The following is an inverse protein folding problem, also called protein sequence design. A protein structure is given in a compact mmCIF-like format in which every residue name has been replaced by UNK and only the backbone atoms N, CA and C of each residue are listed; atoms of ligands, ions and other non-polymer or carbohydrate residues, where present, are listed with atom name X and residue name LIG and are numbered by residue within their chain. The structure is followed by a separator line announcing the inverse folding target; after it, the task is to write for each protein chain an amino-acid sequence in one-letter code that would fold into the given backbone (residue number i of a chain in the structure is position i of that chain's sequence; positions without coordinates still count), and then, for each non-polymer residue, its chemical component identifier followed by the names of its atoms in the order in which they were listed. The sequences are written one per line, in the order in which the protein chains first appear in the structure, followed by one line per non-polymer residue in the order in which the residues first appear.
data_IF_276671255390
#
_entry.id   IF_276671255390
#
_cell.length_a   1.000
_cell.length_b   1.000
_cell.length_c   1.000
_cell.angle_alpha   90.00
_cell.angle_beta   90.00
_cell.angle_gamma   90.00
#
_symmetry.space_group_name_H-M   'P 1'
#
loop_
_entity.id
_entity.type
_entity.pdbx_description
1 polymer ?
2 polymer ?
3 polymer ?
4 non-polymer ?
5 non-polymer ?
6 water ?
#
# COMPACT_ATOMS: atom_id res chain seq x y z
N UNK A 1 -0.41 18.64 7.00
CA UNK A 1 0.54 18.73 5.89
C UNK A 1 0.03 18.04 4.64
N UNK A 2 0.60 18.44 3.52
CA UNK A 2 0.40 17.83 2.22
C UNK A 2 1.65 17.06 1.85
N UNK A 3 1.47 15.78 1.69
CA UNK A 3 2.64 14.94 1.40
C UNK A 3 2.58 14.47 -0.04
N UNK A 4 3.62 14.83 -0.83
CA UNK A 4 3.65 14.35 -2.19
C UNK A 4 4.18 12.92 -2.16
N UNK A 5 4.10 12.32 -3.31
CA UNK A 5 4.38 10.89 -3.42
C UNK A 5 5.55 10.63 -4.34
N UNK A 6 6.37 11.65 -4.55
CA UNK A 6 7.60 11.40 -5.30
C UNK A 6 8.49 10.43 -4.57
N UNK A 7 8.46 10.41 -3.26
CA UNK A 7 9.23 9.54 -2.39
C UNK A 7 8.29 8.73 -1.52
N UNK A 8 8.76 7.65 -0.89
CA UNK A 8 7.91 6.93 0.06
C UNK A 8 7.45 7.87 1.17
N UNK A 9 6.14 7.86 1.54
CA UNK A 9 5.64 8.75 2.60
C UNK A 9 5.88 8.22 4.00
N UNK A 10 7.09 8.46 4.47
CA UNK A 10 7.61 8.04 5.73
C UNK A 10 7.44 9.13 6.76
N UNK A 11 7.01 8.75 7.95
CA UNK A 11 6.83 9.70 9.03
C UNK A 11 7.35 9.07 10.32
N UNK A 12 7.58 9.94 11.31
CA UNK A 12 7.96 9.48 12.64
C UNK A 12 6.71 9.20 13.45
N UNK A 13 6.74 8.11 14.14
CA UNK A 13 5.69 7.73 15.04
C UNK A 13 6.26 7.48 16.43
N UNK A 14 5.37 7.53 17.43
CA UNK A 14 5.73 7.11 18.81
C UNK A 14 4.74 6.06 19.23
N UNK A 15 5.23 4.92 19.66
CA UNK A 15 4.41 3.79 20.02
C UNK A 15 5.12 3.05 21.13
N UNK A 16 4.41 2.75 22.22
CA UNK A 16 5.06 2.02 23.28
C UNK A 16 6.23 2.76 23.88
N UNK A 17 6.32 4.07 23.85
CA UNK A 17 7.40 4.87 24.35
C UNK A 17 8.60 4.89 23.42
N UNK A 18 8.46 4.36 22.22
CA UNK A 18 9.55 4.24 21.27
C UNK A 18 9.34 5.10 20.02
N UNK A 19 10.35 5.75 19.51
CA UNK A 19 10.21 6.45 18.26
C UNK A 19 10.61 5.52 17.13
N UNK A 20 9.81 5.47 16.11
CA UNK A 20 10.01 4.64 14.93
C UNK A 20 9.66 5.44 13.68
N UNK A 21 10.15 4.96 12.56
CA UNK A 21 9.75 5.47 11.26
C UNK A 21 8.73 4.49 10.68
N UNK A 22 7.70 5.02 9.99
CA UNK A 22 6.64 4.21 9.43
C UNK A 22 6.14 4.83 8.14
N UNK A 23 5.62 3.95 7.30
CA UNK A 23 5.08 4.26 6.01
C UNK A 23 3.58 4.50 6.06
N UNK A 24 3.14 5.67 5.56
CA UNK A 24 1.69 5.92 5.46
C UNK A 24 1.12 5.14 4.30
N UNK A 25 0.27 4.15 4.57
CA UNK A 25 -0.01 3.13 3.51
C UNK A 25 -1.52 3.04 3.37
N UNK A 26 -2.05 3.68 2.32
CA UNK A 26 -3.48 3.64 2.01
C UNK A 26 -3.90 2.25 1.52
N UNK A 27 -2.98 1.43 1.09
CA UNK A 27 -3.28 0.08 0.64
C UNK A 27 -3.37 -0.94 1.74
N UNK A 28 -3.14 -0.58 2.99
CA UNK A 28 -3.15 -1.47 4.12
C UNK A 28 -4.41 -1.26 4.96
N UNK A 29 -5.13 -2.34 5.22
CA UNK A 29 -6.30 -2.18 6.12
C UNK A 29 -5.85 -1.92 7.49
N UNK A 30 -4.73 -2.51 7.94
CA UNK A 30 -4.26 -2.60 9.27
C UNK A 30 -2.89 -1.93 9.44
N UNK A 31 -2.56 -1.61 10.64
CA UNK A 31 -1.25 -1.07 11.06
C UNK A 31 -0.39 -2.22 11.57
N UNK A 32 0.82 -2.32 11.01
CA UNK A 32 1.71 -3.42 11.30
C UNK A 32 3.11 -2.88 11.60
N UNK A 33 3.62 -3.27 12.77
CA UNK A 33 4.88 -2.79 13.30
C UNK A 33 5.81 -3.97 13.49
N UNK A 34 7.09 -3.74 13.25
CA UNK A 34 8.15 -4.73 13.54
C UNK A 34 8.18 -5.16 14.98
N UNK A 35 8.81 -6.28 15.27
CA UNK A 35 8.75 -6.85 16.60
C UNK A 35 9.15 -5.87 17.68
N UNK A 36 8.28 -5.75 18.67
CA UNK A 36 8.42 -4.94 19.85
C UNK A 36 7.46 -5.44 20.90
N UNK A 37 7.71 -5.10 22.15
CA UNK A 37 6.83 -5.38 23.26
C UNK A 37 5.69 -4.39 23.31
N UNK A 38 4.46 -4.81 23.51
CA UNK A 38 3.34 -3.91 23.79
C UNK A 38 2.56 -4.48 24.97
N UNK A 39 1.86 -3.60 25.69
CA UNK A 39 1.05 -4.09 26.81
C UNK A 39 -0.29 -4.70 26.37
N UNK A 40 -0.81 -5.56 27.22
CA UNK A 40 -2.11 -6.15 27.21
C UNK A 40 -2.05 -7.52 26.59
N UNK A 41 -3.28 -8.01 26.45
CA UNK A 41 -3.47 -9.31 25.86
C UNK A 41 -3.37 -9.17 24.34
N UNK A 42 -3.08 -10.28 23.69
CA UNK A 42 -3.03 -10.31 22.25
C UNK A 42 -3.63 -11.64 21.72
N UNK A 43 -3.89 -11.60 20.43
CA UNK A 43 -4.30 -12.88 19.81
C UNK A 43 -3.66 -12.94 18.44
N UNK A 44 -3.46 -14.16 17.99
CA UNK A 44 -2.76 -14.34 16.71
C UNK A 44 -3.64 -14.05 15.54
N UNK A 45 -2.99 -13.59 14.47
CA UNK A 45 -3.65 -13.22 13.21
C UNK A 45 -2.76 -13.55 12.05
N UNK A 46 -3.33 -13.84 10.91
CA UNK A 46 -2.59 -13.96 9.65
C UNK A 46 -2.95 -12.79 8.74
N UNK A 47 -1.99 -12.12 8.17
CA UNK A 47 -2.25 -11.00 7.24
C UNK A 47 -1.47 -11.28 5.96
N UNK A 48 -2.03 -10.86 4.85
CA UNK A 48 -1.50 -11.17 3.57
C UNK A 48 -1.33 -10.02 2.66
N UNK A 49 -0.55 -10.25 1.63
CA UNK A 49 -0.35 -9.25 0.61
C UNK A 49 0.60 -9.83 -0.44
N UNK A 50 1.35 -8.97 -1.10
CA UNK A 50 2.26 -9.52 -2.11
C UNK A 50 3.23 -10.45 -1.42
N UNK A 51 3.44 -11.62 -1.95
CA UNK A 51 4.34 -12.58 -1.37
C UNK A 51 3.66 -13.49 -0.40
N UNK A 52 2.40 -13.34 -0.06
CA UNK A 52 1.66 -14.28 0.79
C UNK A 52 1.42 -13.69 2.17
N UNK A 53 1.39 -14.56 3.18
CA UNK A 53 0.95 -14.21 4.50
C UNK A 53 2.05 -14.28 5.54
N UNK A 54 1.91 -13.51 6.60
CA UNK A 54 2.72 -13.60 7.79
C UNK A 54 1.79 -13.68 9.01
N UNK A 55 2.30 -14.30 10.06
CA UNK A 55 1.61 -14.39 11.34
C UNK A 55 2.05 -13.22 12.22
N UNK A 56 1.10 -12.57 12.84
CA UNK A 56 1.32 -11.40 13.70
C UNK A 56 0.53 -11.57 15.00
N UNK A 57 0.87 -10.73 15.96
CA UNK A 57 0.16 -10.60 17.20
C UNK A 57 -0.74 -9.35 17.12
N UNK A 58 -2.00 -9.50 17.44
CA UNK A 58 -2.94 -8.40 17.43
C UNK A 58 -3.15 -7.83 18.83
N UNK A 59 -2.78 -6.58 19.00
CA UNK A 59 -3.01 -5.83 20.24
C UNK A 59 -4.08 -4.78 20.00
N UNK A 60 -5.04 -4.69 20.90
CA UNK A 60 -6.06 -3.66 20.73
C UNK A 60 -5.84 -2.46 21.66
N UNK A 61 -6.48 -1.34 21.32
CA UNK A 61 -6.48 -0.13 22.11
C UNK A 61 -5.09 0.41 22.38
N UNK A 62 -4.26 0.44 21.34
CA UNK A 62 -2.90 0.95 21.43
C UNK A 62 -2.89 2.39 20.95
N UNK A 63 -2.23 3.26 21.71
CA UNK A 63 -2.11 4.65 21.32
C UNK A 63 -0.84 4.86 20.51
N UNK A 64 -0.96 5.57 19.41
CA UNK A 64 0.19 5.88 18.59
C UNK A 64 0.12 7.39 18.33
N UNK A 65 1.27 8.04 18.31
CA UNK A 65 1.38 9.40 17.84
C UNK A 65 1.99 9.37 16.44
N UNK A 66 1.32 9.88 15.43
CA UNK A 66 1.70 9.78 14.05
C UNK A 66 1.94 11.20 13.55
N UNK A 67 3.21 11.50 13.32
CA UNK A 67 3.58 12.81 12.85
C UNK A 67 2.94 13.89 13.70
N UNK A 68 2.91 13.66 15.00
CA UNK A 68 2.32 14.64 15.93
C UNK A 68 0.84 14.56 16.17
N UNK A 69 0.12 13.60 15.58
CA UNK A 69 -1.29 13.41 15.77
C UNK A 69 -1.55 12.12 16.54
N UNK A 70 -2.32 12.16 17.63
CA UNK A 70 -2.61 11.01 18.49
C UNK A 70 -3.77 10.20 17.90
N UNK A 71 -3.69 8.90 17.95
CA UNK A 71 -4.70 8.01 17.44
C UNK A 71 -4.69 6.79 18.33
N UNK A 72 -5.78 6.10 18.46
CA UNK A 72 -5.83 4.81 19.16
C UNK A 72 -6.45 3.76 18.29
N UNK A 73 -5.97 2.54 18.35
CA UNK A 73 -6.56 1.46 17.61
C UNK A 73 -5.78 0.20 17.73
N UNK A 74 -6.12 -0.76 16.90
CA UNK A 74 -5.46 -2.05 16.90
C UNK A 74 -4.11 -1.93 16.18
N UNK A 75 -3.09 -2.55 16.71
CA UNK A 75 -1.79 -2.61 16.12
C UNK A 75 -1.37 -4.07 16.07
N UNK A 76 -0.91 -4.49 14.90
CA UNK A 76 -0.39 -5.81 14.68
C UNK A 76 1.13 -5.81 14.76
N UNK A 77 1.72 -6.77 15.39
CA UNK A 77 3.15 -6.83 15.59
C UNK A 77 3.71 -8.09 15.00
N UNK A 78 4.73 -8.03 14.14
CA UNK A 78 5.29 -9.25 13.57
C UNK A 78 6.32 -8.91 12.54
N UNK A 79 6.74 -9.91 11.78
CA UNK A 79 7.89 -9.75 10.90
C UNK A 79 7.58 -9.06 9.60
N UNK A 80 7.05 -7.86 9.65
CA UNK A 80 6.82 -7.01 8.52
C UNK A 80 8.14 -6.45 8.02
N UNK A 81 8.36 -6.36 6.71
CA UNK A 81 9.62 -5.77 6.27
C UNK A 81 9.71 -4.27 6.51
N UNK A 82 8.61 -3.58 6.76
CA UNK A 82 8.44 -2.15 6.86
C UNK A 82 7.43 -1.86 7.97
N UNK A 83 7.56 -0.87 8.83
CA UNK A 83 6.47 -0.45 9.68
C UNK A 83 5.43 0.27 8.81
N UNK A 84 4.18 -0.10 8.95
CA UNK A 84 3.04 0.31 8.16
C UNK A 84 1.99 1.01 8.98
N UNK A 85 1.58 2.23 8.67
CA UNK A 85 0.38 2.84 9.25
C UNK A 85 -0.73 2.63 8.23
N UNK A 86 -1.70 1.79 8.58
CA UNK A 86 -2.75 1.50 7.69
C UNK A 86 -4.02 2.29 7.95
N UNK A 87 -5.07 1.97 7.22
CA UNK A 87 -6.26 2.82 7.22
C UNK A 87 -6.90 2.92 8.59
N UNK A 88 -6.81 1.90 9.41
CA UNK A 88 -7.46 1.95 10.70
C UNK A 88 -6.97 3.12 11.53
N UNK A 89 -5.72 3.56 11.37
CA UNK A 89 -5.20 4.75 12.07
C UNK A 89 -5.18 5.96 11.16
N UNK A 90 -4.99 5.81 9.85
CA UNK A 90 -5.02 6.98 8.97
C UNK A 90 -6.33 7.73 9.08
N UNK A 91 -7.45 7.01 9.23
CA UNK A 91 -8.73 7.67 9.34
C UNK A 91 -8.75 8.57 10.58
N UNK A 92 -8.13 8.15 11.65
CA UNK A 92 -8.22 8.81 12.95
C UNK A 92 -7.46 10.14 12.91
N UNK A 93 -6.46 10.25 12.07
CA UNK A 93 -5.72 11.51 11.94
C UNK A 93 -6.26 12.37 10.83
N UNK A 94 -7.36 11.94 10.19
CA UNK A 94 -8.01 12.72 9.14
C UNK A 94 -7.30 12.70 7.81
N UNK A 95 -6.54 11.64 7.54
CA UNK A 95 -5.79 11.57 6.29
C UNK A 95 -6.69 11.28 5.13
N UNK A 96 -6.51 12.01 4.04
CA UNK A 96 -7.23 11.80 2.78
C UNK A 96 -6.24 11.75 1.62
N UNK A 97 -6.64 11.09 0.55
CA UNK A 97 -6.04 11.11 -0.74
C UNK A 97 -6.67 12.15 -1.62
N UNK A 98 -5.91 13.03 -2.24
CA UNK A 98 -6.50 14.13 -2.99
C UNK A 98 -5.89 14.19 -4.37
N UNK A 99 -6.67 14.33 -5.40
CA UNK A 99 -6.20 14.58 -6.78
C UNK A 99 -7.30 15.18 -7.61
N UNK B 1 -10.85 14.51 -6.70
CA UNK B 1 -11.60 14.14 -5.52
C UNK B 1 -10.76 14.17 -4.26
N UNK B 2 -11.43 14.13 -3.14
CA UNK B 2 -10.91 13.91 -1.82
C UNK B 2 -11.45 12.57 -1.31
N UNK B 3 -10.53 11.59 -1.16
CA UNK B 3 -10.93 10.22 -0.80
C UNK B 3 -10.55 9.97 0.64
N UNK B 4 -11.56 9.69 1.47
CA UNK B 4 -11.30 9.29 2.83
C UNK B 4 -10.97 7.80 2.88
N UNK B 5 -10.60 7.31 4.02
CA UNK B 5 -10.00 5.98 4.13
C UNK B 5 -10.76 5.02 5.01
N UNK B 6 -12.02 5.32 5.28
CA UNK B 6 -12.86 4.46 6.07
C UNK B 6 -13.12 3.16 5.33
N UNK B 7 -13.14 3.20 4.00
CA UNK B 7 -13.19 2.01 3.17
C UNK B 7 -11.92 1.95 2.33
N UNK B 8 -11.66 0.79 1.72
CA UNK B 8 -10.51 0.68 0.81
C UNK B 8 -10.65 1.69 -0.33
N UNK B 9 -9.59 2.40 -0.73
CA UNK B 9 -9.69 3.39 -1.83
C UNK B 9 -9.60 2.75 -3.19
N UNK B 10 -10.70 2.12 -3.56
CA UNK B 10 -10.84 1.41 -4.82
C UNK B 10 -11.39 2.36 -5.86
N UNK B 11 -10.83 2.33 -7.03
CA UNK B 11 -11.26 3.09 -8.16
C UNK B 11 -11.33 2.24 -9.40
N UNK B 12 -12.00 2.74 -10.42
CA UNK B 12 -12.01 2.10 -11.71
C UNK B 12 -10.82 2.60 -12.54
N UNK B 13 -10.13 1.64 -13.14
CA UNK B 13 -9.06 1.92 -14.10
C UNK B 13 -9.45 1.38 -15.44
N UNK B 14 -8.80 1.89 -16.48
CA UNK B 14 -9.01 1.36 -17.82
C UNK B 14 -7.64 1.09 -18.43
N UNK B 15 -7.46 -0.14 -18.88
CA UNK B 15 -6.20 -0.58 -19.45
C UNK B 15 -6.56 -1.52 -20.59
N UNK B 16 -5.97 -1.35 -21.76
CA UNK B 16 -6.29 -2.20 -22.90
C UNK B 16 -7.76 -2.15 -23.27
N UNK B 17 -8.48 -1.03 -23.08
CA UNK B 17 -9.91 -0.93 -23.42
C UNK B 17 -10.84 -1.57 -22.39
N UNK B 18 -10.25 -2.14 -21.32
CA UNK B 18 -11.11 -2.83 -20.36
C UNK B 18 -11.05 -2.16 -19.00
N UNK B 19 -12.21 -2.16 -18.39
CA UNK B 19 -12.33 -1.61 -17.04
C UNK B 19 -11.95 -2.65 -16.00
N UNK B 20 -11.24 -2.23 -14.97
CA UNK B 20 -10.87 -3.05 -13.85
C UNK B 20 -10.98 -2.20 -12.59
N UNK B 21 -10.99 -2.83 -11.42
CA UNK B 21 -10.92 -2.18 -10.11
C UNK B 21 -9.50 -2.18 -9.60
N UNK B 22 -9.02 -1.12 -8.99
CA UNK B 22 -7.68 -1.11 -8.40
C UNK B 22 -7.67 -0.26 -7.17
N UNK B 23 -6.71 -0.53 -6.32
CA UNK B 23 -6.52 0.11 -5.04
C UNK B 23 -5.48 1.21 -5.12
N UNK B 24 -5.80 2.43 -4.72
CA UNK B 24 -4.82 3.49 -4.64
C UNK B 24 -3.92 3.28 -3.45
N UNK B 25 -2.63 2.98 -3.69
CA UNK B 25 -1.77 2.46 -2.61
C UNK B 25 -0.53 3.23 -2.44
N UNK B 26 -0.52 4.14 -1.44
CA UNK B 26 0.63 4.99 -1.18
C UNK B 26 1.81 4.20 -0.63
N UNK B 27 1.58 2.98 -0.16
CA UNK B 27 2.63 2.09 0.32
C UNK B 27 3.32 1.30 -0.77
N UNK B 28 2.92 1.48 -2.01
CA UNK B 28 3.48 0.77 -3.16
C UNK B 28 4.36 1.68 -3.99
N UNK B 29 5.62 1.25 -4.21
CA UNK B 29 6.46 2.06 -5.12
C UNK B 29 5.91 2.00 -6.55
N UNK B 30 5.38 0.86 -6.92
CA UNK B 30 5.06 0.45 -8.28
C UNK B 30 3.58 0.06 -8.42
N UNK B 31 3.10 0.02 -9.62
CA UNK B 31 1.76 -0.41 -10.01
C UNK B 31 1.82 -1.85 -10.44
N UNK B 32 0.98 -2.68 -9.84
CA UNK B 32 0.98 -4.11 -10.07
C UNK B 32 -0.46 -4.55 -10.35
N UNK B 33 -0.63 -5.24 -11.48
CA UNK B 33 -1.92 -5.70 -11.99
C UNK B 33 -1.92 -7.21 -12.08
N UNK B 34 -3.05 -7.84 -11.85
CA UNK B 34 -3.24 -9.25 -12.04
C UNK B 34 -3.08 -9.63 -13.49
N UNK B 35 -2.79 -10.90 -13.72
CA UNK B 35 -2.56 -11.46 -15.03
C UNK B 35 -3.48 -10.91 -16.12
N UNK B 36 -2.91 -10.39 -17.17
CA UNK B 36 -3.62 -9.82 -18.32
C UNK B 36 -2.62 -9.71 -19.47
N UNK B 37 -3.09 -9.49 -20.68
CA UNK B 37 -2.24 -9.31 -21.84
C UNK B 37 -1.95 -7.83 -22.07
N UNK B 38 -0.67 -7.52 -22.23
CA UNK B 38 -0.23 -6.19 -22.56
C UNK B 38 0.69 -6.26 -23.76
N UNK B 39 0.78 -5.17 -24.51
CA UNK B 39 1.60 -5.16 -25.72
C UNK B 39 3.06 -4.93 -25.46
N UNK B 40 3.85 -5.44 -26.43
CA UNK B 40 5.27 -5.14 -26.39
C UNK B 40 6.11 -6.12 -25.61
N UNK B 41 7.38 -5.79 -25.43
CA UNK B 41 8.28 -6.62 -24.69
C UNK B 41 8.20 -6.29 -23.21
N UNK B 42 8.54 -7.26 -22.39
CA UNK B 42 8.65 -7.09 -20.97
C UNK B 42 10.06 -7.43 -20.48
N UNK B 43 10.34 -6.96 -19.30
CA UNK B 43 11.59 -7.10 -18.57
C UNK B 43 11.32 -7.72 -17.22
N UNK B 44 12.27 -8.43 -16.68
CA UNK B 44 12.04 -9.04 -15.38
C UNK B 44 12.18 -8.06 -14.22
N UNK B 45 11.38 -8.33 -13.17
CA UNK B 45 11.41 -7.49 -11.99
C UNK B 45 11.05 -8.37 -10.81
N UNK B 46 11.70 -8.20 -9.69
CA UNK B 46 11.35 -8.77 -8.38
C UNK B 46 10.84 -7.66 -7.50
N UNK B 47 9.72 -7.94 -6.84
CA UNK B 47 9.16 -6.99 -5.89
C UNK B 47 8.90 -7.67 -4.56
N UNK B 48 8.95 -6.87 -3.50
CA UNK B 48 8.76 -7.39 -2.14
C UNK B 48 7.51 -6.80 -1.55
N UNK B 49 6.75 -7.63 -0.85
CA UNK B 49 5.54 -7.18 -0.15
C UNK B 49 5.63 -7.75 1.26
N UNK B 50 4.47 -7.67 1.94
CA UNK B 50 4.41 -8.10 3.32
C UNK B 50 4.81 -9.53 3.50
N UNK B 51 4.53 -10.41 2.56
CA UNK B 51 4.79 -11.84 2.80
C UNK B 51 6.07 -12.40 2.17
N UNK B 52 6.80 -11.59 1.42
CA UNK B 52 7.99 -12.05 0.73
C UNK B 52 8.04 -11.44 -0.66
N UNK B 53 8.82 -12.02 -1.53
CA UNK B 53 9.16 -11.48 -2.83
C UNK B 53 8.48 -12.28 -3.93
N UNK B 54 8.08 -11.64 -5.01
CA UNK B 54 7.55 -12.28 -6.17
C UNK B 54 8.21 -11.76 -7.43
N UNK B 55 8.21 -12.58 -8.49
CA UNK B 55 8.57 -12.14 -9.86
C UNK B 55 7.37 -11.63 -10.59
N UNK B 56 7.60 -10.58 -11.34
CA UNK B 56 6.57 -9.97 -12.17
C UNK B 56 7.16 -9.65 -13.54
N UNK B 57 6.27 -9.30 -14.46
CA UNK B 57 6.63 -8.86 -15.79
C UNK B 57 6.52 -7.34 -15.83
N UNK B 58 7.55 -6.65 -16.23
CA UNK B 58 7.55 -5.18 -16.27
C UNK B 58 7.33 -4.70 -17.69
N UNK B 59 6.24 -3.97 -17.91
CA UNK B 59 5.90 -3.35 -19.18
C UNK B 59 6.00 -1.85 -19.02
N UNK B 60 6.65 -1.20 -19.94
CA UNK B 60 6.88 0.25 -19.84
C UNK B 60 5.97 1.00 -20.80
N UNK B 61 5.67 2.26 -20.46
CA UNK B 61 4.93 3.18 -21.33
C UNK B 61 3.56 2.70 -21.70
N UNK B 62 2.87 2.13 -20.71
CA UNK B 62 1.51 1.61 -20.90
C UNK B 62 0.51 2.71 -20.61
N UNK B 63 -0.45 2.88 -21.46
CA UNK B 63 -1.54 3.83 -21.31
C UNK B 63 -2.55 3.26 -20.33
N UNK B 64 -2.86 4.01 -19.30
CA UNK B 64 -3.80 3.57 -18.28
C UNK B 64 -4.58 4.76 -17.77
N UNK B 65 -5.90 4.65 -17.67
CA UNK B 65 -6.74 5.69 -17.06
C UNK B 65 -7.02 5.28 -15.62
N UNK B 66 -6.90 6.22 -14.69
CA UNK B 66 -7.08 5.94 -13.27
C UNK B 66 -8.10 6.93 -12.71
N UNK B 67 -9.30 6.46 -12.41
CA UNK B 67 -10.40 7.31 -11.94
C UNK B 67 -10.57 8.47 -12.85
N UNK B 68 -10.50 8.23 -14.13
CA UNK B 68 -10.70 9.23 -15.14
C UNK B 68 -9.54 10.13 -15.47
N UNK B 69 -8.37 9.90 -14.87
CA UNK B 69 -7.14 10.64 -15.14
C UNK B 69 -6.18 9.81 -15.98
N UNK B 70 -5.60 10.38 -17.03
CA UNK B 70 -4.73 9.64 -17.91
C UNK B 70 -3.31 9.59 -17.35
N UNK B 71 -2.75 8.43 -17.41
CA UNK B 71 -1.36 8.17 -17.07
C UNK B 71 -0.74 7.32 -18.17
N UNK B 72 0.58 7.39 -18.31
CA UNK B 72 1.29 6.52 -19.26
C UNK B 72 2.57 6.14 -18.53
N UNK B 73 2.76 4.88 -18.20
CA UNK B 73 3.96 4.54 -17.43
C UNK B 73 4.07 3.06 -17.22
N UNK B 74 4.89 2.69 -16.25
CA UNK B 74 5.25 1.29 -16.05
C UNK B 74 4.19 0.53 -15.31
N UNK B 75 3.81 -0.62 -15.84
CA UNK B 75 2.85 -1.52 -15.20
C UNK B 75 3.51 -2.87 -15.02
N UNK B 76 3.48 -3.39 -13.83
CA UNK B 76 3.96 -4.72 -13.50
C UNK B 76 2.78 -5.69 -13.51
N UNK B 77 2.97 -6.88 -14.05
CA UNK B 77 1.94 -7.90 -14.13
C UNK B 77 2.42 -9.12 -13.37
N UNK B 78 1.62 -9.58 -12.41
CA UNK B 78 2.02 -10.76 -11.64
C UNK B 78 0.97 -11.11 -10.59
N UNK B 79 1.29 -12.08 -9.76
CA UNK B 79 0.35 -12.61 -8.78
C UNK B 79 0.20 -11.77 -7.53
N UNK B 80 -0.36 -10.62 -7.78
CA UNK B 80 -0.83 -9.75 -6.72
C UNK B 80 -2.25 -10.11 -6.23
N UNK B 81 -2.56 -9.97 -4.92
CA UNK B 81 -3.90 -10.26 -4.43
C UNK B 81 -4.93 -9.30 -4.94
N UNK B 82 -4.57 -8.09 -5.29
CA UNK B 82 -5.48 -7.06 -5.78
C UNK B 82 -4.69 -6.14 -6.69
N UNK B 83 -5.35 -5.53 -7.64
CA UNK B 83 -4.72 -4.56 -8.52
C UNK B 83 -4.31 -3.34 -7.72
N UNK B 84 -3.06 -2.91 -7.83
CA UNK B 84 -2.68 -1.75 -7.02
C UNK B 84 -2.01 -0.69 -7.90
N UNK B 85 -2.44 0.55 -7.64
CA UNK B 85 -1.88 1.71 -8.26
C UNK B 85 -0.88 2.30 -7.28
N UNK B 86 0.41 2.25 -7.63
CA UNK B 86 1.47 2.72 -6.78
C UNK B 86 1.94 4.10 -7.15
N UNK B 87 2.98 4.54 -6.42
CA UNK B 87 3.38 5.92 -6.51
C UNK B 87 3.84 6.32 -7.88
N UNK B 88 4.37 5.41 -8.68
CA UNK B 88 4.77 5.82 -10.03
C UNK B 88 3.64 6.42 -10.82
N UNK B 89 2.42 5.95 -10.66
CA UNK B 89 1.27 6.50 -11.37
C UNK B 89 0.48 7.44 -10.48
N UNK B 90 0.49 7.31 -9.17
CA UNK B 90 -0.17 8.31 -8.33
C UNK B 90 0.43 9.68 -8.54
N UNK B 91 1.73 9.77 -8.74
CA UNK B 91 2.32 11.08 -9.03
C UNK B 91 1.87 11.64 -10.35
N UNK B 92 1.65 10.79 -11.37
CA UNK B 92 1.20 11.26 -12.66
C UNK B 92 -0.21 11.85 -12.57
N UNK B 93 -1.04 11.41 -11.67
CA UNK B 93 -2.42 11.92 -11.59
C UNK B 93 -2.49 13.02 -10.56
N UNK B 94 -1.41 13.43 -9.96
CA UNK B 94 -1.38 14.55 -9.05
C UNK B 94 -1.82 14.21 -7.65
N UNK B 95 -1.76 12.94 -7.24
CA UNK B 95 -2.25 12.62 -5.90
C UNK B 95 -1.30 12.97 -4.80
N UNK B 96 -1.90 13.44 -3.70
CA UNK B 96 -1.19 13.72 -2.48
C UNK B 96 -1.95 13.13 -1.30
N UNK B 97 -1.24 12.92 -0.21
CA UNK B 97 -1.82 12.62 1.08
C UNK B 97 -1.89 13.89 1.90
N UNK B 98 -3.01 14.04 2.58
CA UNK B 98 -3.26 15.29 3.30
C UNK B 98 -3.83 14.99 4.67
N UNK B 99 -3.30 15.63 5.69
CA UNK B 99 -3.93 15.54 7.01
C UNK B 99 -3.56 16.78 7.83
N UNK C 1 -5.82 -7.35 4.42
CA UNK C 1 -5.00 -7.22 3.23
C UNK C 1 -4.08 -6.01 3.44
N UNK C 2 -2.79 -6.31 3.31
CA UNK C 2 -1.72 -5.36 3.58
C UNK C 2 -0.86 -5.12 2.36
N UNK C 4 1.59 -2.60 1.22
CA UNK C 4 2.97 -2.40 0.88
C UNK C 4 3.52 -3.13 -0.34
N UNK C 5 4.35 -2.36 -1.04
CA UNK C 5 5.15 -3.00 -2.10
C UNK C 5 6.40 -2.20 -2.35
N UNK C 6 7.53 -2.89 -2.46
CA UNK C 6 8.78 -2.22 -2.80
C UNK C 6 9.59 -2.95 -3.87
N UNK C 7 10.09 -2.17 -4.79
CA UNK C 7 11.24 -2.20 -5.60
C UNK C 7 12.41 -2.84 -4.84
N UNK D 1 15.38 -4.46 -3.47
CA UNK D 1 14.26 -4.52 -4.41
C UNK D 1 13.10 -3.63 -3.99
N UNK D 2 12.29 -3.23 -4.97
CA UNK D 2 11.13 -2.37 -4.82
C UNK D 2 10.10 -3.01 -3.89
N UNK D 3 9.43 -2.10 -3.19
CA UNK D 3 8.53 -2.56 -2.16
C UNK D 3 7.07 -2.17 -2.44
N UNK D 4 6.23 -3.22 -2.33
CA UNK D 4 4.81 -3.06 -2.61
C UNK D 4 4.05 -3.55 -1.40
N UNK D 6 0.47 -2.96 -0.25
CA UNK D 6 -0.81 -3.37 0.30
C UNK D 6 -0.76 -4.30 1.50
N UNK D 7 -1.91 -4.53 2.11
CA UNK D 7 -2.10 -5.45 3.21
C UNK D 7 -3.60 -5.67 3.48
#
# INVERSE_FOLDING_TARGET
PQITLWKRPLVTIKIGGQLKEALLDTGADDTVIEEMSLPGRWKPKMIGGIGGFIKVRQYDQIIIEIAGHKAIGTVLVGPTPVNIIGRNLLTQIGATLNF
PQITLWKRPLVTIKIGGQLKEALLDTGADDTVIEEMSLPGRWKPKMIGGIGGFIKVRQYDQIIIEIAGHKAIGTVLVGPTPVNIIGRNLLTQIGATLNF
QIXIEIA
YDQIXIE
#
